data_IF_962386570542
#
_entry.id   IF_962386570542
#
_cell.length_a   1.000
_cell.length_b   1.000
_cell.length_c   1.000
_cell.angle_alpha   90.00
_cell.angle_beta   90.00
_cell.angle_gamma   90.00
#
_symmetry.space_group_name_H-M   'P 1'
#
loop_
_entity.id
_entity.type
_entity.pdbx_description
1 polymer ?
#
# COMPACT_ATOMS: atom_id res chain seq x y z
N UNK A 1 -5.50 -26.80 -14.94
CA UNK A 1 -7.08 -25.98 -14.74
C UNK A 1 -7.75 -25.18 -15.67
N UNK A 2 -9.05 -24.99 -15.94
CA UNK A 2 -9.81 -24.16 -17.15
C UNK A 2 -9.51 -22.42 -16.36
N UNK A 3 -9.76 -21.79 -17.32
CA UNK A 3 -9.39 -20.19 -16.98
C UNK A 3 -10.37 -19.58 -15.91
N UNK A 4 -11.68 -20.24 -16.15
CA UNK A 4 -12.96 -20.39 -15.38
C UNK A 4 -12.31 -20.73 -13.83
N UNK A 5 -12.05 -22.33 -13.31
CA UNK A 5 -11.38 -22.81 -12.18
C UNK A 5 -10.56 -21.95 -11.56
N UNK A 6 -9.43 -21.64 -12.02
CA UNK A 6 -8.88 -20.49 -11.86
C UNK A 6 -8.95 -19.38 -11.08
N UNK A 7 -9.80 -18.54 -12.02
CA UNK A 7 -10.64 -17.38 -11.56
C UNK A 7 -10.92 -17.76 -10.42
N UNK A 8 -12.10 -18.81 -10.28
CA UNK A 8 -12.89 -18.78 -8.59
C UNK A 8 -11.34 -19.08 -7.45
N UNK A 9 -11.23 -20.18 -7.53
CA UNK A 9 -9.93 -20.11 -6.32
C UNK A 9 -9.33 -19.02 -6.10
N UNK A 10 -8.42 -18.80 -7.14
CA UNK A 10 -7.51 -17.49 -6.60
C UNK A 10 -8.36 -16.34 -5.91
N UNK A 11 -9.76 -16.04 -6.54
CA UNK A 11 -10.62 -14.87 -5.44
C UNK A 11 -11.49 -15.71 -4.22
N UNK A 12 -11.78 -16.79 -4.38
CA UNK A 12 -12.00 -17.47 -3.26
C UNK A 12 -10.93 -17.18 -1.87
N UNK A 13 -9.92 -17.81 -2.33
CA UNK A 13 -8.76 -17.77 -1.63
C UNK A 13 -8.54 -16.21 -1.04
N UNK A 14 -8.49 -15.52 -1.75
CA UNK A 14 -7.99 -13.86 -1.59
C UNK A 14 -9.24 -13.10 -0.67
N UNK A 15 -10.34 -13.41 -0.93
CA UNK A 15 -11.66 -13.18 0.10
C UNK A 15 -11.08 -13.41 1.16
N UNK A 16 -10.93 -15.15 1.13
CA UNK A 16 -11.02 -15.66 2.85
C UNK A 16 -9.09 -15.18 3.59
N UNK A 17 -8.71 -14.42 2.76
CA UNK A 17 -7.07 -14.10 3.06
C UNK A 17 -7.90 -12.70 3.73
N UNK A 18 -8.34 -11.58 3.03
CA UNK A 18 -8.84 -10.78 3.57
C UNK A 18 -9.90 -10.77 4.86
N UNK A 19 -10.54 -11.31 4.33
CA UNK A 19 -11.47 -11.57 6.03
C UNK A 19 -10.75 -12.43 6.99
N UNK A 20 -9.90 -13.07 6.83
CA UNK A 20 -8.79 -13.61 7.78
C UNK A 20 -8.53 -12.01 8.84
N UNK A 21 -7.63 -11.38 7.48
CA UNK A 21 -6.93 -10.07 7.95
C UNK A 21 -8.04 -9.32 8.95
N UNK A 22 -9.16 -9.19 8.19
CA UNK A 22 -10.10 -8.00 9.35
C UNK A 22 -10.11 -8.97 10.65
N UNK A 23 -10.32 -10.18 10.69
CA UNK A 23 -10.70 -10.36 12.08
C UNK A 23 -9.56 -10.60 12.84
N UNK A 24 -8.37 -11.14 12.36
CA UNK A 24 -7.05 -10.96 13.04
C UNK A 24 -6.67 -9.79 13.45
N UNK A 25 -6.89 -8.57 12.26
CA UNK A 25 -6.43 -7.07 13.25
C UNK A 25 -7.48 -6.91 14.25
N UNK A 26 -8.92 -7.36 13.90
CA UNK A 26 -9.93 -6.74 15.14
C UNK A 26 -9.47 -7.20 16.21
N UNK A 27 -8.94 -8.17 16.37
CA UNK A 27 -8.84 -9.26 18.00
C UNK A 27 -7.17 -8.70 18.28
N UNK A 28 -6.33 -8.03 18.05
CA UNK A 28 -4.98 -7.56 18.42
C UNK A 28 -5.18 -6.08 18.41
N UNK A 29 -6.11 -5.34 17.29
CA UNK A 29 -6.32 -3.78 17.48
C UNK A 29 -7.12 -3.01 18.32
N UNK A 30 -8.24 -4.16 18.46
CA UNK A 30 -9.69 -3.96 19.38
C UNK A 30 -9.01 -3.39 20.63
N UNK A 31 -8.78 -4.15 21.75
CA UNK A 31 -7.71 -3.72 23.07
C UNK A 31 -7.35 -2.35 23.27
N UNK A 32 -6.84 -1.90 22.36
CA UNK A 32 -5.98 -0.99 22.02
C UNK A 32 -6.87 0.31 21.05
N UNK A 33 -7.35 -0.06 20.34
CA UNK A 33 -8.03 1.22 19.16
C UNK A 33 -9.09 1.32 20.07
N UNK A 34 -10.17 -0.04 20.40
CA UNK A 34 -11.59 0.45 20.87
C UNK A 34 -11.29 2.24 22.15
N UNK A 35 -10.42 2.12 22.99
CA UNK A 35 -10.27 3.20 24.06
C UNK A 35 -10.15 4.48 23.03
N UNK A 36 -9.43 4.52 21.98
CA UNK A 36 -8.96 5.87 21.13
C UNK A 36 -10.15 6.11 20.69
N UNK A 37 -10.65 4.97 20.25
CA UNK A 37 -12.00 5.84 19.12
C UNK A 37 -13.13 5.97 20.00
N UNK A 38 -13.09 5.19 21.36
CA UNK A 38 -14.04 6.30 21.81
C UNK A 38 -13.95 7.85 22.72
N UNK A 39 -12.72 7.83 23.02
CA UNK A 39 -11.97 8.86 23.01
C UNK A 39 -12.15 10.13 21.90
N UNK A 40 -11.79 9.68 20.76
CA UNK A 40 -11.68 10.38 19.70
C UNK A 40 -13.33 10.86 18.95
N UNK A 41 -14.29 9.58 19.49
CA UNK A 41 -15.69 10.00 19.01
C UNK A 41 -16.52 10.87 20.05
N UNK A 42 -15.77 10.99 21.12
CA UNK A 42 -16.62 11.76 22.33
C UNK A 42 -16.50 13.27 22.10
N UNK A 43 -17.61 14.03 22.28
CA UNK A 43 -17.90 15.41 21.83
C UNK A 43 -16.37 16.29 22.75
N UNK A 44 -15.80 16.83 22.23
CA UNK A 44 -14.66 17.83 23.08
C UNK A 44 -15.07 19.04 22.14
N UNK A 45 -14.95 20.54 23.58
CA UNK A 45 -14.91 21.90 22.77
C UNK A 45 -13.94 22.12 22.07
N UNK A 46 -12.68 21.35 22.41
CA UNK A 46 -11.50 22.08 21.77
C UNK A 46 -9.99 20.47 21.41
N UNK A 47 -9.16 20.99 21.10
CA UNK A 47 -8.33 19.84 20.48
C UNK A 47 -7.29 19.84 21.74
N UNK A 48 -7.22 21.05 22.64
CA UNK A 48 -6.80 20.90 23.84
C UNK A 48 -7.45 20.46 25.35
N UNK A 49 -8.89 20.69 25.21
CA UNK A 49 -9.76 19.34 26.03
C UNK A 49 -9.65 18.25 25.95
N UNK A 50 -9.97 17.89 24.48
CA UNK A 50 -9.47 16.41 23.88
C UNK A 50 -8.09 15.71 24.94
N UNK A 51 -6.87 16.77 24.96
CA UNK A 51 -5.86 16.12 25.04
C UNK A 51 -5.45 16.09 27.14
N UNK A 52 -6.18 17.34 27.12
CA UNK A 52 -6.41 17.48 28.72
C UNK A 52 -7.30 16.25 29.46
N UNK A 53 -8.40 15.70 29.07
CA UNK A 53 -9.20 14.91 29.03
C UNK A 53 -8.64 13.52 29.59
N UNK A 54 -8.12 13.12 28.26
CA UNK A 54 -8.10 11.72 27.94
C UNK A 54 -6.22 11.66 27.98
N UNK A 55 -5.65 12.59 28.15
CA UNK A 55 -4.05 12.42 28.07
C UNK A 55 -3.13 12.18 26.46
N UNK A 56 -4.50 11.83 25.59
CA UNK A 56 -3.72 11.62 24.36
C UNK A 56 -3.20 12.86 23.26
N UNK A 57 -2.73 12.28 22.46
CA UNK A 57 -1.69 13.70 21.90
C UNK A 57 -2.78 14.30 20.35
N UNK A 58 -2.47 15.83 20.87
CA UNK A 58 -2.95 16.51 20.20
C UNK A 58 -2.73 16.61 18.56
N UNK A 59 -4.48 16.78 17.96
CA UNK A 59 -4.47 15.64 16.55
C UNK A 59 -4.91 17.77 15.97
N UNK A 60 -5.02 17.21 14.39
CA UNK A 60 -4.48 17.92 13.59
C UNK A 60 -6.32 17.77 12.80
N UNK A 61 -7.34 18.64 13.01
CA UNK A 61 -8.73 18.17 12.57
C UNK A 61 -8.92 18.90 11.24
N UNK A 62 -8.04 19.83 10.16
CA UNK A 62 -8.64 20.02 9.30
C UNK A 62 -7.53 19.29 8.78
N UNK A 63 -6.72 18.43 8.87
CA UNK A 63 -6.59 17.16 7.93
C UNK A 63 -7.63 16.46 7.40
N UNK A 64 -8.53 16.26 8.32
CA UNK A 64 -9.79 15.07 7.97
C UNK A 64 -10.73 16.16 7.50
N UNK A 65 -10.58 16.96 6.54
CA UNK A 65 -11.61 17.99 5.77
C UNK A 65 -12.72 17.69 6.65
N UNK A 66 -13.43 17.57 7.76
CA UNK A 66 -14.61 17.28 8.58
C UNK A 66 -14.86 15.86 8.65
N UNK A 67 -15.17 14.98 7.59
CA UNK A 67 -15.56 13.65 7.87
C UNK A 67 -14.59 12.71 8.07
N UNK A 68 -13.40 13.02 7.96
CA UNK A 68 -12.48 12.12 8.52
C UNK A 68 -11.66 12.24 9.91
N UNK A 69 -12.39 13.38 10.65
CA UNK A 69 -11.81 13.83 11.70
C UNK A 69 -11.97 12.67 12.65
N UNK A 70 -12.17 11.94 13.22
CA UNK A 70 -12.31 10.71 13.89
C UNK A 70 -11.41 9.79 13.90
N UNK A 71 -10.92 9.90 12.08
CA UNK A 71 -10.17 8.48 11.72
C UNK A 71 -8.33 9.58 12.03
N UNK A 72 -8.92 10.80 11.99
CA UNK A 72 -7.28 11.24 11.94
C UNK A 72 -6.86 11.69 13.49
N UNK A 73 -7.90 11.56 14.15
CA UNK A 73 -7.69 11.60 15.74
C UNK A 73 -6.65 9.96 16.08
N UNK A 74 -7.45 9.27 15.86
CA UNK A 74 -6.97 7.79 15.72
C UNK A 74 -5.62 7.56 15.51
N UNK A 75 -5.28 8.22 14.04
CA UNK A 75 -3.91 7.71 13.24
C UNK A 75 -3.44 8.34 13.75
N UNK A 76 -3.24 9.46 14.40
CA UNK A 76 -2.54 10.26 15.09
C UNK A 76 -2.03 9.45 16.76
N UNK A 77 -2.69 9.45 17.19
CA UNK A 77 -2.63 7.94 18.51
C UNK A 77 -1.75 7.04 18.15
N UNK A 78 -2.32 6.73 17.14
CA UNK A 78 -1.20 5.46 16.41
C UNK A 78 0.03 5.72 15.88
N UNK A 79 0.37 7.04 14.92
CA UNK A 79 1.91 6.98 14.71
C UNK A 79 2.37 7.73 15.82
N UNK A 80 1.63 8.47 17.24
CA UNK A 80 2.64 8.40 18.61
C UNK A 80 2.96 7.55 18.69
N UNK A 81 2.14 6.03 19.01
CA UNK A 81 2.87 5.39 20.00
C UNK A 81 3.71 4.41 19.20
N UNK A 82 3.66 3.87 17.19
CA UNK A 82 4.60 3.58 16.55
C UNK A 82 6.22 4.34 17.06
N UNK A 83 6.00 5.78 16.74
CA UNK A 83 7.03 6.55 17.12
C UNK A 83 8.06 5.78 18.32
N UNK A 84 7.17 5.78 19.57
CA UNK A 84 7.74 5.92 20.86
C UNK A 84 8.39 4.39 21.04
N UNK A 85 8.21 3.16 20.29
CA UNK A 85 8.41 2.36 19.93
C UNK A 85 9.70 2.08 19.23
N UNK A 86 10.84 3.16 19.68
CA UNK A 86 11.80 2.79 18.80
C UNK A 86 12.76 1.37 18.83
N UNK A 87 13.38 1.01 17.94
CA UNK A 87 13.04 0.81 16.13
C UNK A 87 12.17 0.43 15.90
N UNK A 88 11.18 -0.34 16.52
CA UNK A 88 10.43 -1.62 16.24
C UNK A 88 9.43 -0.46 14.99
N UNK A 89 8.65 0.19 15.89
CA UNK A 89 7.69 1.00 14.90
C UNK A 89 8.22 1.64 13.70
N UNK A 90 9.46 2.47 13.45
CA UNK A 90 9.96 2.81 12.60
C UNK A 90 10.31 1.96 11.78
N UNK A 91 10.71 0.81 11.83
CA UNK A 91 11.03 -0.44 10.88
C UNK A 91 9.44 -0.86 10.39
N UNK A 92 8.41 -1.39 11.10
CA UNK A 92 7.61 -1.70 10.44
C UNK A 92 6.56 -0.93 9.61
N UNK A 93 6.24 0.62 10.40
CA UNK A 93 5.66 1.82 9.30
C UNK A 93 6.98 1.61 8.21
N UNK A 94 7.97 1.67 8.02
CA UNK A 94 8.54 1.89 6.97
C UNK A 94 8.70 0.83 5.99
N UNK A 95 8.71 -0.84 6.48
CA UNK A 95 8.45 -1.52 5.66
C UNK A 95 6.97 -1.56 4.81
N UNK A 96 5.81 -1.00 6.03
CA UNK A 96 4.62 -0.94 4.64
C UNK A 96 4.52 0.57 3.87
N UNK A 97 5.11 1.71 4.26
CA UNK A 97 5.55 2.69 3.47
C UNK A 97 6.50 2.04 1.66
N UNK A 98 7.77 1.13 2.03
CA UNK A 98 8.03 0.68 0.74
C UNK A 98 7.49 -0.28 0.23
N UNK A 99 6.71 -0.97 1.12
CA UNK A 99 5.68 -1.99 0.33
C UNK A 99 4.93 -1.59 -0.43
N UNK A 100 4.23 -0.28 -0.35
CA UNK A 100 2.97 0.36 -0.81
C UNK A 100 3.75 0.88 -2.54
N UNK A 101 4.89 0.87 -2.91
CA UNK A 101 5.57 1.63 -4.10
C UNK A 101 5.22 0.60 -5.43
N UNK A 102 5.30 -0.56 -5.41
CA UNK A 102 5.51 -2.08 -5.99
C UNK A 102 3.64 -1.58 -6.31
N UNK A 103 2.68 -1.80 -5.27
CA UNK A 103 1.47 -1.55 -5.28
C UNK A 103 0.54 -0.22 -6.10
N UNK A 104 1.51 0.73 -5.73
CA UNK A 104 0.89 2.03 -5.86
C UNK A 104 1.08 2.23 -7.94
N UNK A 105 2.21 1.98 -8.32
CA UNK A 105 2.36 1.13 -9.97
C UNK A 105 1.34 0.09 -10.46
N UNK A 106 1.38 -0.84 -9.53
CA UNK A 106 0.49 -1.71 -10.18
C UNK A 106 -0.96 -1.97 -9.95
N UNK A 107 -1.70 -1.17 -8.63
CA UNK A 107 -2.90 -0.50 -8.66
C UNK A 107 -3.70 0.28 -9.91
N UNK A 108 -2.72 1.13 -10.20
CA UNK A 108 -2.99 2.38 -10.71
C UNK A 108 -2.98 1.77 -12.42
N UNK A 109 -2.00 1.04 -12.55
CA UNK A 109 -1.97 0.49 -13.77
C UNK A 109 -3.08 -0.19 -14.17
N UNK A 110 -3.43 -1.23 -13.79
CA UNK A 110 -4.55 -1.83 -14.00
C UNK A 110 -5.89 -1.60 -13.85
N UNK A 111 -6.11 -0.60 -13.23
CA UNK A 111 -7.12 0.63 -12.77
C UNK A 111 -7.70 1.03 -14.39
N UNK A 112 -6.21 1.56 -14.99
CA UNK A 112 -6.13 2.67 -16.41
C UNK A 112 -5.99 1.74 -17.47
N UNK A 113 -6.74 0.52 -17.46
CA UNK A 113 -6.78 -0.78 -18.77
C UNK A 113 -8.12 -0.13 -19.34
N UNK A 114 -8.22 -0.80 -20.61
CA UNK A 114 -8.88 -0.39 -21.32
C UNK A 114 -9.85 -1.81 -21.25
N UNK A 115 -11.40 -1.55 -20.85
CA UNK A 115 -12.40 -2.46 -20.48
C UNK A 115 -11.86 -2.69 -18.89
N UNK A 116 -11.53 -2.16 -18.07
CA UNK A 116 -11.33 -2.28 -16.87
C UNK A 116 -12.59 -2.14 -16.53
N UNK A 117 -12.39 -3.31 -15.14
CA UNK A 117 -14.38 -3.33 -14.51
C UNK A 117 -14.59 -2.91 -13.42
N UNK A 118 -15.55 -2.70 -12.51
CA UNK A 118 -15.51 -3.00 -10.83
C UNK A 118 -14.90 -1.83 -10.35
N UNK A 119 -14.54 -2.31 -8.83
CA UNK A 119 -13.84 -1.48 -8.15
C UNK A 119 -12.32 -0.96 -8.38
N UNK A 120 -11.38 -1.64 -9.56
CA UNK A 120 -10.60 -1.82 -10.07
C UNK A 120 -10.65 -0.32 -10.90
N UNK A 121 -11.23 0.04 -11.12
CA UNK A 121 -11.83 1.50 -11.83
C UNK A 121 -11.76 2.81 -11.78
N UNK A 122 -11.86 2.17 -9.79
CA UNK A 122 -12.09 3.73 -8.86
C UNK A 122 -11.05 3.84 -8.10
N UNK A 123 -9.64 4.20 -8.53
CA UNK A 123 -8.80 4.19 -7.67
C UNK A 123 -9.08 5.35 -6.68
N UNK A 124 -9.97 6.07 -6.43
CA UNK A 124 -10.56 7.11 -5.05
C UNK A 124 -11.25 5.78 -4.47
N UNK A 125 -12.20 5.55 -4.36
CA UNK A 125 -12.86 4.18 -3.72
C UNK A 125 -12.08 3.51 -3.32
N UNK A 126 -10.96 2.77 -3.91
CA UNK A 126 -9.93 1.94 -3.40
C UNK A 126 -8.95 2.33 -2.38
N UNK A 127 -8.85 3.60 -2.33
CA UNK A 127 -8.38 4.44 -1.45
C UNK A 127 -9.06 4.98 -0.54
N UNK A 128 -10.28 4.97 -0.49
CA UNK A 128 -11.09 5.05 0.54
C UNK A 128 -11.47 3.83 1.60
N UNK A 129 -11.86 2.64 0.64
CA UNK A 129 -11.63 0.89 1.10
C UNK A 129 -9.95 0.83 2.56
N UNK A 130 -8.82 1.60 1.27
CA UNK A 130 -7.82 1.18 2.00
C UNK A 130 -7.38 2.08 3.44
N UNK A 131 -8.07 3.50 3.39
CA UNK A 131 -8.54 4.04 4.91
C UNK A 131 -9.28 3.75 5.71
N UNK A 132 -10.13 3.38 5.19
CA UNK A 132 -11.28 2.67 6.14
C UNK A 132 -10.90 1.38 6.69
N UNK A 133 -10.86 0.30 5.87
CA UNK A 133 -10.32 -0.96 6.22
C UNK A 133 -8.80 -1.72 6.57
N UNK A 134 -7.81 -0.64 5.91
CA UNK A 134 -6.48 -1.28 5.32
C UNK A 134 -6.38 -1.74 4.67
N UNK A 135 -5.34 -1.58 3.88
CA UNK A 135 -4.73 -2.22 2.78
C UNK A 135 -4.60 -3.67 2.86
N UNK A 136 -4.00 -4.10 4.19
CA UNK A 136 -4.10 -5.98 3.96
C UNK A 136 -5.62 -6.32 3.94
N UNK A 137 -6.96 -5.95 4.51
CA UNK A 137 -7.95 -6.00 4.08
C UNK A 137 -8.43 -5.74 2.89
N UNK A 138 -8.31 -4.66 1.83
CA UNK A 138 -9.15 -4.26 1.08
C UNK A 138 -8.24 -4.81 -0.25
N UNK A 139 -7.21 -5.06 -0.44
CA UNK A 139 -6.22 -5.22 -1.49
C UNK A 139 -6.49 -6.80 -1.42
N UNK A 140 -6.67 -7.55 -0.50
CA UNK A 140 -6.70 -9.27 -1.13
C UNK A 140 -8.60 -9.55 -1.08
N UNK A 141 -9.12 -8.36 -0.22
CA UNK A 141 -10.72 -8.45 0.07
C UNK A 141 -11.65 -8.57 -1.69
N UNK A 142 -11.15 -6.65 -1.92
CA UNK A 142 -11.52 -6.18 -2.79
C UNK A 142 -10.83 -5.89 -4.11
N UNK A 143 -9.64 -5.83 -4.31
CA UNK A 143 -8.47 -5.20 -5.10
C UNK A 143 -8.57 -6.76 -6.16
N UNK A 144 -7.81 -7.82 -5.26
CA UNK A 144 -7.63 -9.13 -6.13
C UNK A 144 -8.51 -9.58 -6.99
N UNK A 145 -9.80 -9.60 -6.48
CA UNK A 145 -11.14 -10.23 -6.83
C UNK A 145 -11.39 -9.55 -8.18
N UNK A 146 -11.51 -8.35 -8.05
CA UNK A 146 -11.66 -7.25 -9.03
C UNK A 146 -10.94 -7.26 -10.05
N UNK A 147 -9.27 -7.48 -9.79
CA UNK A 147 -8.85 -7.80 -10.94
C UNK A 147 -8.80 -9.20 -11.75
N UNK A 148 -8.62 -10.09 -10.83
CA UNK A 148 -9.35 -11.09 -11.59
C UNK A 148 -10.41 -11.51 -12.27
N UNK A 149 -11.28 -10.91 -11.60
CA UNK A 149 -12.75 -10.64 -12.98
C UNK A 149 -13.04 -9.19 -14.01
N UNK A 150 -12.07 -8.61 -13.44
CA UNK A 150 -12.55 -7.09 -14.24
C UNK A 150 -11.63 -6.43 -14.86
N UNK A 151 -10.20 -7.12 -14.98
CA UNK A 151 -8.93 -6.50 -15.51
C UNK A 151 -9.32 -6.64 -17.25
N UNK A 152 -8.98 -5.04 -17.32
CA UNK A 152 -8.57 -5.06 -18.75
C UNK A 152 -7.41 -5.41 -19.43
N UNK A 153 -7.52 -4.52 -20.60
CA UNK A 153 -5.93 -5.13 -21.72
C UNK A 153 -5.44 -3.73 -22.34
N UNK A 154 -4.22 -3.47 -22.64
CA UNK A 154 -3.75 -2.49 -23.58
C UNK A 154 -3.00 -2.17 -22.53
N UNK A 155 -2.28 -0.96 -23.31
CA UNK A 155 -1.33 0.13 -22.82
C UNK A 155 -2.39 1.19 -22.11
N UNK A 156 -1.81 1.73 -21.09
CA UNK A 156 -1.78 2.54 -19.84
C UNK A 156 -1.48 4.60 -20.71
N UNK A 157 -1.81 5.54 -20.20
CA UNK A 157 -1.09 6.81 -20.81
C UNK A 157 0.21 7.03 -20.13
N UNK A 158 1.09 7.84 -20.66
CA UNK A 158 2.09 8.23 -19.75
C UNK A 158 1.82 8.97 -18.51
N UNK A 159 0.85 9.80 -18.82
CA UNK A 159 0.82 10.65 -17.60
C UNK A 159 0.21 9.85 -16.44
N UNK A 160 -0.62 8.60 -16.66
CA UNK A 160 -1.05 7.56 -15.35
C UNK A 160 0.26 6.83 -14.94
N UNK A 161 1.23 6.24 -15.91
CA UNK A 161 3.15 6.13 -15.25
C UNK A 161 3.40 6.77 -14.34
N UNK A 162 3.53 7.92 -14.87
CA UNK A 162 4.28 9.17 -14.24
C UNK A 162 3.70 9.49 -12.53
N UNK A 163 2.31 9.23 -12.91
CA UNK A 163 1.34 9.76 -11.94
C UNK A 163 1.24 8.59 -10.80
N UNK A 164 1.67 7.39 -11.32
CA UNK A 164 1.57 6.25 -9.82
C UNK A 164 2.25 6.20 -9.37
N UNK A 165 3.96 7.04 -9.55
CA UNK A 165 5.34 7.11 -9.29
C UNK A 165 4.91 8.41 -8.22
N UNK A 166 4.83 9.41 -8.95
CA UNK A 166 4.44 10.77 -8.10
C UNK A 166 3.55 10.83 -6.76
N UNK A 167 2.45 9.84 -6.83
CA UNK A 167 1.63 9.50 -5.78
C UNK A 167 2.16 8.69 -4.71
N UNK A 168 3.56 8.02 -4.98
CA UNK A 168 3.71 7.62 -3.67
C UNK A 168 4.86 8.75 -2.45
N UNK A 169 5.37 9.68 -3.08
CA UNK A 169 6.35 10.47 -2.78
C UNK A 169 6.00 10.89 -1.72
N UNK A 170 4.42 11.93 -1.89
CA UNK A 170 3.75 12.42 -0.32
C UNK A 170 3.91 11.45 0.81
N UNK A 171 3.57 9.96 0.71
CA UNK A 171 3.74 9.43 1.81
C UNK A 171 5.11 9.46 2.06
N UNK A 172 6.18 9.12 1.94
CA UNK A 172 7.36 9.06 2.26
C UNK A 172 7.71 10.01 2.39
N UNK A 173 7.72 10.92 2.54
CA UNK A 173 7.85 12.53 2.84
C UNK A 173 7.41 12.98 4.26
N UNK A 174 5.73 12.67 4.63
CA UNK A 174 4.96 12.37 5.67
C UNK A 174 5.92 11.61 7.05
N UNK A 175 5.82 10.80 6.47
CA UNK A 175 6.45 9.74 6.80
C UNK A 175 7.60 9.93 7.44
N UNK A 176 8.39 10.39 6.73
CA UNK A 176 10.04 10.95 7.47
C UNK A 176 9.99 12.01 8.44
N UNK A 177 8.85 12.82 8.10
CA UNK A 177 8.28 14.15 9.18
C UNK A 177 7.77 13.41 10.16
N UNK A 178 6.74 12.54 10.28
CA UNK A 178 6.63 12.04 11.51
C UNK A 178 7.39 11.32 12.30
N UNK A 179 8.24 10.49 12.12
CA UNK A 179 9.19 9.83 12.17
C UNK A 179 11.01 10.81 12.97
N UNK A 180 11.09 12.09 12.50
CA UNK A 180 11.85 12.85 12.39
C UNK A 180 11.76 14.44 13.07
N UNK A 181 10.68 14.89 13.54
CA UNK A 181 10.09 15.90 13.94
C UNK A 181 9.66 16.00 15.23
N UNK A 182 9.73 16.50 15.92
CA UNK A 182 9.40 16.71 17.38
C UNK A 182 7.70 16.43 17.06
N UNK A 183 7.20 15.80 18.31
CA UNK A 183 5.84 15.06 18.27
C UNK A 183 4.70 16.26 18.84
N UNK A 184 5.03 17.39 20.02
CA UNK A 184 4.36 19.25 19.98
C UNK A 184 4.33 19.63 19.16
N UNK A 185 5.09 19.45 17.61
CA UNK A 185 4.95 20.47 16.35
C UNK A 185 3.89 20.40 15.82
N UNK A 186 3.52 21.49 15.17
CA UNK A 186 2.19 21.72 14.70
C UNK A 186 2.27 20.65 13.27
N UNK A 187 3.82 20.82 12.72
CA UNK A 187 4.05 19.88 11.54
C UNK A 187 4.08 18.30 12.18
N UNK A 188 4.49 17.82 12.69
CA UNK A 188 3.97 16.56 13.30
C UNK A 188 2.58 16.20 13.00
N UNK A 189 1.68 17.21 13.83
CA UNK A 189 0.39 16.80 13.92
C UNK A 189 -0.18 16.37 12.51
N UNK A 190 0.03 17.74 12.16
CA UNK A 190 -0.15 17.91 10.37
C UNK A 190 -0.03 16.85 9.70
N UNK A 191 1.66 16.36 9.32
CA UNK A 191 1.81 14.89 8.97
C UNK A 191 1.55 13.88 8.88
N UNK A 192 1.18 13.48 10.50
CA UNK A 192 0.36 12.13 10.92
C UNK A 192 -1.14 12.64 10.42
N UNK A 193 -1.67 13.61 10.48
CA UNK A 193 -2.88 13.76 10.20
C UNK A 193 -3.21 13.81 8.30
N UNK A 194 -2.21 13.88 8.07
CA UNK A 194 -2.32 13.90 6.47
C UNK A 194 -1.92 12.17 5.73
N UNK A 195 -1.40 11.87 6.62
CA UNK A 195 -1.15 10.32 6.63
C UNK A 195 -2.28 9.73 6.94
N UNK A 196 -2.96 9.94 8.12
CA UNK A 196 -4.10 9.01 8.60
C UNK A 196 -5.37 9.82 7.61
N UNK A 197 -5.44 10.78 7.05
CA UNK A 197 -6.65 11.29 6.69
C UNK A 197 -6.94 10.72 4.96
N UNK A 198 -6.74 12.26 4.46
CA UNK A 198 -7.45 12.09 2.91
C UNK A 198 -6.34 11.57 2.10
N UNK A 199 -5.01 11.27 2.28
CA UNK A 199 -4.05 11.09 0.88
C UNK A 199 -4.37 9.98 0.51
N UNK A 200 -4.56 8.66 0.86
CA UNK A 200 -4.76 7.25 0.04
C UNK A 200 -6.09 7.58 -0.70
N UNK A 201 -6.78 8.67 -0.72
CA UNK A 201 -7.98 8.66 -1.66
C UNK A 201 -7.83 9.78 -2.33
N UNK A 202 -7.07 10.83 -1.78
CA UNK A 202 -6.49 12.54 -2.59
C UNK A 202 -5.62 11.93 -3.58
N UNK A 203 -4.25 11.03 -3.04
CA UNK A 203 -3.54 11.02 -4.14
C UNK A 203 -3.73 10.09 -5.27
N UNK A 204 -4.08 8.38 -4.56
CA UNK A 204 -4.98 8.09 -5.72
C UNK A 204 -5.62 8.36 -6.60
N UNK A 205 -6.67 9.54 -6.50
CA UNK A 205 -7.53 9.63 -6.71
C UNK A 205 -8.39 10.74 -7.90
N UNK A 206 -7.83 12.03 -7.77
CA UNK A 206 -7.90 13.22 -8.41
C UNK A 206 -7.30 13.09 -9.70
N UNK A 207 -6.10 12.48 -9.52
CA UNK A 207 -4.78 12.99 -10.54
C UNK A 207 -5.51 11.80 -12.06
N UNK A 208 -5.74 10.77 -11.77
CA UNK A 208 -6.40 9.92 -12.62
C UNK A 208 -7.94 9.74 -12.77
N UNK A 209 -8.71 10.22 -12.13
CA UNK A 209 -9.94 10.04 -13.11
C UNK A 209 -10.22 10.92 -14.17
N UNK A 210 -10.04 11.41 -15.08
CA UNK A 210 -9.68 12.38 -16.23
C UNK A 210 -9.02 11.11 -17.35
N UNK A 211 -8.46 10.70 -16.48
CA UNK A 211 -7.36 9.86 -17.73
C UNK A 211 -7.73 8.44 -18.78
N UNK A 212 -8.25 9.28 -19.89
CA UNK A 212 -8.59 8.16 -20.88
C UNK A 212 -7.51 6.70 -21.25
N UNK A 213 -7.88 5.72 -21.42
CA UNK A 213 -7.19 5.00 -21.95
C UNK A 213 -6.58 5.00 -23.54
N UNK A 214 -5.23 4.92 -23.85
CA UNK A 214 -5.45 4.84 -25.62
C UNK A 214 -5.87 3.73 -26.49
N UNK A 215 -6.14 3.68 -27.53
CA UNK A 215 -6.59 2.73 -28.14
C UNK A 215 -5.38 1.39 -27.73
N UNK A 216 -6.21 0.31 -27.71
CA UNK A 216 -5.31 -0.76 -27.49
C UNK A 216 -4.40 -1.56 -28.20
N UNK A 217 -5.05 -1.10 -30.13
CA UNK A 217 -4.26 -1.45 -31.12
C UNK A 217 -3.33 -0.58 -31.53
N UNK A 218 -3.08 0.77 -30.97
CA UNK A 218 -2.37 1.44 -31.13
C UNK A 218 -0.88 1.20 -31.09
N UNK A 219 -0.17 0.96 -32.35
CA UNK A 219 1.03 0.52 -31.58
C UNK A 219 2.15 1.61 -31.02
N UNK A 220 1.86 2.91 -31.67
CA UNK A 220 2.68 3.94 -31.37
C UNK A 220 2.46 3.84 -29.77
N UNK A 221 1.03 3.64 -28.64
CA UNK A 221 0.70 3.69 -27.96
C UNK A 221 1.86 2.63 -27.12
N UNK A 222 1.31 1.46 -27.78
CA UNK A 222 1.73 0.21 -27.04
C UNK A 222 3.41 0.43 -27.13
N UNK A 223 4.30 0.57 -27.94
CA UNK A 223 5.98 1.13 -27.58
C UNK A 223 5.84 2.45 -26.54
N UNK A 224 5.27 3.31 -26.68
CA UNK A 224 5.34 4.41 -25.97
C UNK A 224 4.78 3.63 -24.36
N UNK A 225 4.19 3.02 -24.03
CA UNK A 225 3.51 2.66 -22.90
C UNK A 225 4.51 1.45 -22.07
N UNK A 226 5.45 0.51 -23.54
CA UNK A 226 6.51 -0.31 -22.85
C UNK A 226 7.70 0.76 -22.44
N UNK A 227 7.85 1.70 -23.28
CA UNK A 227 9.57 2.32 -22.48
C UNK A 227 8.89 2.96 -21.33
N UNK A 228 7.90 3.75 -21.56
CA UNK A 228 7.36 4.88 -20.14
C UNK A 228 7.40 3.35 -18.89
N UNK A 229 7.06 2.44 -19.05
CA UNK A 229 6.77 1.17 -18.16
C UNK A 229 8.11 0.62 -17.49
N UNK A 230 8.94 0.20 -18.14
CA UNK A 230 10.44 0.40 -18.06
C UNK A 230 10.95 1.51 -17.44
N UNK A 231 10.39 2.15 -17.93
CA UNK A 231 11.19 3.73 -17.18
C UNK A 231 10.78 3.95 -15.77
N UNK A 232 9.76 3.70 -15.00
CA UNK A 232 8.96 4.01 -14.16
C UNK A 232 9.06 2.94 -13.04
N UNK A 233 8.84 1.22 -13.52
CA UNK A 233 9.30 0.39 -12.70
C UNK A 233 10.81 0.29 -12.52
N UNK A 234 11.67 0.72 -13.39
CA UNK A 234 13.23 1.05 -12.98
C UNK A 234 13.32 1.70 -11.57
N UNK A 235 12.83 3.09 -12.09
CA UNK A 235 12.67 3.99 -10.91
C UNK A 235 12.23 3.65 -9.81
N UNK A 236 11.40 3.05 -9.85
CA UNK A 236 10.67 2.55 -8.47
C UNK A 236 11.23 1.52 -8.10
N UNK A 237 12.14 0.94 -8.39
CA UNK A 237 12.97 -0.62 -8.39
C UNK A 237 14.09 -0.06 -7.31
N UNK A 238 14.48 0.99 -7.90
CA UNK A 238 15.83 1.73 -7.23
C UNK A 238 15.37 2.31 -5.99
N UNK A 239 14.20 3.07 -5.96
CA UNK A 239 13.96 3.75 -4.59
C UNK A 239 13.26 2.73 -3.88
N UNK A 240 12.64 1.27 -3.95
CA UNK A 240 12.63 -0.01 -2.96
C UNK A 240 13.85 -0.32 -2.68
N UNK A 241 14.91 -0.39 -2.65
CA UNK A 241 16.47 -0.86 -3.38
C UNK A 241 16.79 0.07 -2.22
N UNK A 242 16.85 1.53 -2.32
CA UNK A 242 17.19 2.20 -1.47
C UNK A 242 16.48 2.53 -0.11
N UNK A 243 15.12 2.59 0.14
CA UNK A 243 14.93 2.42 1.43
C UNK A 243 14.58 1.30 1.96
N UNK A 244 14.77 0.10 0.98
CA UNK A 244 15.31 -1.34 1.81
C UNK A 244 16.56 -1.63 2.77
N UNK A 245 17.58 -1.39 1.88
CA UNK A 245 18.77 -0.97 2.47
C UNK A 245 18.94 0.18 3.49
N UNK A 246 18.40 1.08 3.70
CA UNK A 246 18.14 2.00 5.04
C UNK A 246 17.21 1.29 6.06
N UNK A 247 16.26 0.26 5.62
CA UNK A 247 15.84 -0.34 7.01
C UNK A 247 16.74 -1.29 7.63
N UNK A 248 17.07 -2.07 6.23
CA UNK A 248 18.05 -3.34 6.48
C UNK A 248 19.49 -2.91 7.82
N UNK A 249 19.89 -1.38 7.33
CA UNK A 249 21.23 -0.66 7.86
C UNK A 249 20.19 -0.74 9.40
N UNK A 250 19.60 -0.14 9.55
CA UNK A 250 18.55 0.29 10.74
C UNK A 250 18.77 -0.96 11.55
N UNK A 251 17.30 -2.30 11.01
CA UNK A 251 17.26 -3.54 11.61
C UNK A 251 18.90 -3.72 11.94
N UNK A 252 20.12 -4.26 10.97
CA UNK A 252 21.29 -4.39 11.98
C UNK A 252 22.50 -3.27 12.76
N UNK A 253 21.81 -2.22 12.92
CA UNK A 253 22.20 -1.18 14.18
C UNK A 253 22.08 -1.59 15.30
N UNK A 254 20.55 -2.30 15.14
CA UNK A 254 19.94 -1.92 16.38
C UNK A 254 20.24 -3.44 17.01
N UNK A 255 19.79 -4.45 16.05
CA UNK A 255 19.47 -5.72 16.72
C UNK A 255 21.03 -7.07 16.25
N UNK A 256 22.08 -6.13 15.12
CA UNK A 256 23.49 -6.98 14.93
C UNK A 256 22.68 -7.96 13.91
N UNK A 257 23.19 -9.60 14.42
CA UNK A 257 22.93 -10.59 13.87
C UNK A 257 21.66 -11.70 14.39
N UNK A 258 21.30 -10.78 15.56
CA UNK A 258 20.13 -11.35 16.79
C UNK A 258 19.11 -11.64 15.88
N UNK A 259 18.97 -12.93 15.06
CA UNK A 259 17.81 -12.80 14.48
C UNK A 259 16.43 -13.25 15.57
N UNK A 260 16.64 -13.53 17.00
CA UNK A 260 15.68 -13.85 17.56
C UNK A 260 15.13 -12.95 18.25
N UNK A 261 15.95 -11.92 18.77
CA UNK A 261 15.81 -10.55 18.80
C UNK A 261 14.96 -9.65 17.77
N UNK A 262 14.95 -9.82 16.73
CA UNK A 262 14.32 -8.98 15.76
C UNK A 262 12.88 -9.92 15.78
N UNK A 263 13.16 -10.95 15.29
CA UNK A 263 11.93 -12.23 15.35
C UNK A 263 10.77 -11.51 16.94
N UNK A 264 11.09 -11.87 18.19
CA UNK A 264 10.73 -11.39 19.46
C UNK A 264 9.88 -9.99 19.48
N UNK A 265 10.48 -8.68 19.06
CA UNK A 265 10.66 -7.36 18.66
C UNK A 265 9.67 -6.91 17.91
N UNK A 266 9.61 -7.88 16.43
CA UNK A 266 8.51 -7.10 15.84
C UNK A 266 7.49 -8.41 15.75
N UNK A 267 7.44 -9.26 15.78
CA UNK A 267 6.34 -10.24 16.04
C UNK A 267 5.60 -10.97 17.43
N UNK A 268 6.66 -11.70 18.00
CA UNK A 268 6.09 -12.29 18.93
C UNK A 268 5.87 -11.75 20.23
N UNK A 269 6.38 -10.87 20.46
CA UNK A 269 6.22 -10.14 21.97
C UNK A 269 6.57 -8.65 21.68
N UNK A 270 6.16 -8.47 20.44
CA UNK A 270 5.75 -6.89 19.78
C UNK A 270 4.77 -6.27 20.36
N UNK A 271 5.09 -4.86 20.60
CA UNK A 271 3.92 -4.02 20.76
C UNK A 271 2.77 -4.44 19.59
N UNK A 272 1.45 -4.06 20.04
CA UNK A 272 0.59 -4.19 19.25
C UNK A 272 0.56 -3.68 18.24
N UNK A 273 0.97 -2.36 18.39
CA UNK A 273 0.96 -1.51 16.89
C UNK A 273 1.68 -1.99 15.79
N UNK A 274 3.33 -3.01 16.44
CA UNK A 274 4.16 -3.22 15.55
C UNK A 274 3.36 -4.14 15.53
N UNK A 275 2.55 -5.12 16.03
CA UNK A 275 2.08 -6.12 15.69
C UNK A 275 1.35 -6.03 14.38
N UNK A 276 0.72 -5.14 14.64
CA UNK A 276 -0.61 -4.89 13.73
C UNK A 276 0.03 -4.69 11.91
N UNK A 277 0.97 -3.45 12.43
CA UNK A 277 1.79 -3.13 11.02
C UNK A 277 2.31 -4.67 10.29
N UNK A 278 3.23 -5.42 11.50
CA UNK A 278 4.01 -6.29 10.50
C UNK A 278 2.68 -7.12 9.92
N UNK A 279 1.91 -7.63 10.70
CA UNK A 279 0.64 -8.77 9.79
C UNK A 279 0.02 -7.89 8.88
N UNK A 280 -0.18 -6.53 8.64
CA UNK A 280 -0.86 -5.38 7.59
C UNK A 280 0.15 -5.85 6.11
N UNK A 281 1.42 -5.18 6.62
CA UNK A 281 2.53 -5.89 5.51
C UNK A 281 2.65 -7.45 4.98
N UNK A 282 2.87 -8.43 5.43
CA UNK A 282 3.06 -9.73 4.86
C UNK A 282 1.12 -10.38 4.29
N UNK A 283 0.48 -9.76 5.07
CA UNK A 283 -1.11 -10.27 4.08
C UNK A 283 -1.13 -9.46 2.45
N UNK A 284 -0.76 -8.24 2.68
CA UNK A 284 -0.17 -7.45 1.91
C UNK A 284 0.40 -7.89 0.67
N UNK A 285 1.74 -8.23 0.90
CA UNK A 285 2.69 -9.48 0.50
C UNK A 285 1.92 -10.48 -0.03
N UNK A 286 1.55 -11.15 0.68
CA UNK A 286 0.82 -12.46 0.33
C UNK A 286 0.01 -12.36 -1.06
N UNK A 287 -1.22 -11.04 -0.51
CA UNK A 287 -2.57 -10.97 -1.62
C UNK A 287 -1.44 -10.88 -3.16
N UNK A 288 -0.66 -10.18 -3.12
CA UNK A 288 0.12 -9.50 -4.15
C UNK A 288 1.08 -10.52 -4.96
N UNK A 289 1.54 -11.29 -4.01
CA UNK A 289 2.60 -12.54 -4.81
C UNK A 289 1.65 -13.92 -4.80
N UNK A 290 1.10 -14.17 -4.62
CA UNK A 290 -0.04 -15.13 -4.42
C UNK A 290 -1.13 -14.83 -5.15
N UNK A 291 -2.27 -13.38 -4.85
CA UNK A 291 -2.95 -13.29 -5.69
C UNK A 291 -2.70 -12.64 -6.94
N UNK A 292 -1.99 -11.68 -7.10
CA UNK A 292 -1.96 -11.11 -8.15
C UNK A 292 -0.70 -11.79 -9.71
N UNK A 293 0.64 -12.26 -8.44
CA UNK A 293 1.52 -12.45 -9.39
C UNK A 293 1.48 -14.00 -10.03
N UNK A 294 0.80 -14.92 -8.94
CA UNK A 294 0.89 -16.41 -8.90
C UNK A 294 -0.23 -16.88 -10.01
N UNK A 295 -1.44 -15.91 -10.71
CA UNK A 295 -2.66 -15.87 -10.90
C UNK A 295 -2.04 -15.26 -12.73
N UNK A 296 -0.93 -14.55 -13.04
CA UNK A 296 -0.76 -14.43 -13.81
C UNK A 296 0.62 -15.87 -14.33
N UNK A 297 1.73 -15.84 -13.24
CA UNK A 297 2.94 -16.85 -13.82
C UNK A 297 2.58 -17.22 -11.97
N UNK A 298 3.29 -18.56 -12.10
CA UNK A 298 3.59 -19.21 -10.54
C UNK A 298 4.94 -19.03 -10.67
N UNK A 299 5.80 -19.54 -11.93
CA UNK A 299 7.31 -18.86 -11.71
C UNK A 299 7.89 -18.24 -11.83
N UNK A 300 7.12 -16.64 -12.04
CA UNK A 300 7.07 -15.27 -11.91
C UNK A 300 6.73 -15.56 -9.80
N UNK A 301 5.93 -15.70 -9.32
CA UNK A 301 5.79 -15.77 -8.12
C UNK A 301 6.93 -16.29 -7.07
N UNK A 302 7.40 -17.51 -7.21
CA UNK A 302 8.03 -18.23 -7.08
C UNK A 302 9.44 -17.29 -6.38
N UNK A 303 9.88 -16.91 -8.21
CA UNK A 303 11.05 -15.94 -8.10
C UNK A 303 11.19 -15.14 -7.29
N UNK A 304 10.05 -14.55 -7.48
CA UNK A 304 9.76 -13.18 -6.35
C UNK A 304 9.87 -13.05 -4.98
N UNK A 305 9.09 -14.45 -4.31
CA UNK A 305 8.94 -14.82 -3.03
C UNK A 305 10.21 -15.04 -2.75
N UNK A 306 11.07 -15.86 -3.44
CA UNK A 306 12.69 -16.35 -3.05
C UNK A 306 13.70 -15.11 -3.25
N UNK A 307 13.81 -13.98 -4.01
CA UNK A 307 14.24 -13.04 -4.07
C UNK A 307 13.79 -11.75 -2.76
N UNK A 308 12.52 -11.74 -2.01
CA UNK A 308 12.40 -11.03 -1.11
C UNK A 308 13.61 -10.24 -0.24
N UNK A 309 13.74 -11.81 0.65
CA UNK A 309 14.87 -11.27 1.48
C UNK A 309 16.28 -10.69 1.29
N UNK A 310 16.16 -10.66 -0.18
CA UNK A 310 17.57 -9.55 -0.37
C UNK A 310 16.90 -8.60 -0.98
N UNK A 311 16.07 -8.33 -1.89
CA UNK A 311 15.72 -7.24 -2.68
C UNK A 311 14.59 -6.53 -1.92
N UNK A 312 13.59 -7.05 -1.05
CA UNK A 312 12.78 -6.47 -0.10
C UNK A 312 11.61 -6.25 -1.45
N UNK A 313 10.46 -5.06 -0.91
CA UNK A 313 10.15 -4.74 -2.01
C UNK A 313 10.10 -4.56 -3.81
N UNK A 314 11.87 -4.30 -3.93
CA UNK A 314 12.00 -4.13 -5.09
C UNK A 314 11.80 -5.31 -6.20
N UNK A 315 11.61 -6.86 -4.97
CA UNK A 315 11.74 -7.74 -5.74
C UNK A 315 10.12 -7.63 -6.72
N UNK A 316 9.24 -6.90 -5.92
CA UNK A 316 7.75 -7.12 -6.56
C UNK A 316 7.50 -5.95 -8.19
N UNK A 317 8.82 -5.24 -8.02
CA UNK A 317 7.95 -3.97 -8.80
C UNK A 317 9.37 -4.90 -10.06
N UNK A 318 9.69 -5.22 -10.01
CA UNK A 318 11.45 -6.43 -11.08
C UNK A 318 10.02 -7.10 -11.99
N UNK A 319 9.26 -7.67 -10.99
CA UNK A 319 8.58 -8.93 -11.31
C UNK A 319 7.08 -8.25 -12.37
N UNK A 320 6.50 -7.46 -11.58
CA UNK A 320 5.69 -6.47 -12.36
C UNK A 320 5.93 -5.89 -13.79
N UNK A 321 7.53 -5.30 -13.70
CA UNK A 321 7.81 -5.01 -14.77
C UNK A 321 7.78 -6.02 -15.79
N UNK A 322 8.36 -7.39 -15.34
CA UNK A 322 8.61 -8.23 -16.44
C UNK A 322 7.48 -8.84 -17.15
N UNK A 323 6.03 -9.01 -16.62
CA UNK A 323 4.78 -9.17 -16.48
C UNK A 323 4.38 -8.18 -17.95
N UNK A 324 4.68 -6.88 -17.53
CA UNK A 324 3.93 -5.91 -18.07
C UNK A 324 4.50 -6.02 -19.65
N UNK A 325 5.62 -5.71 -19.59
CA UNK A 325 6.91 -5.94 -20.46
C UNK A 325 5.78 -6.76 -21.94
N UNK A 326 6.24 -8.23 -21.29
CA UNK A 326 6.05 -9.85 -22.07
C UNK A 326 4.32 -9.61 -22.35
N UNK A 327 3.47 -8.69 -21.60
CA UNK A 327 1.71 -8.70 -21.87
C UNK A 327 2.05 -8.09 -23.39
N UNK A 328 2.84 -6.76 -23.21
CA UNK A 328 3.10 -5.60 -23.78
C UNK A 328 3.80 -6.05 -25.35
N UNK A 329 4.49 -6.89 -25.44
CA UNK A 329 5.42 -7.35 -26.53
C UNK A 329 4.13 -8.60 -27.11
N UNK A 330 3.54 -9.27 -26.74
CA UNK A 330 2.68 -9.81 -27.09
C UNK A 330 1.28 -9.66 -27.88
N UNK A 331 0.90 -7.93 -27.28
CA UNK A 331 0.04 -6.96 -28.11
C UNK A 331 0.33 -6.69 -29.70
N UNK A 332 1.82 -6.13 -29.12
CA UNK A 332 2.67 -5.98 -30.18
C UNK A 332 2.76 -6.85 -31.26
N UNK A 333 2.70 -8.03 -31.09
CA UNK A 333 2.90 -9.07 -32.08
C UNK A 333 1.96 -9.11 -32.63
N UNK A 334 0.38 -9.23 -32.26
CA UNK A 334 -0.91 -9.42 -32.22
C UNK A 334 -1.18 -8.20 -33.36
N UNK A 335 -0.60 -7.16 -33.47
CA UNK A 335 -0.95 -6.01 -34.25
C UNK A 335 0.06 -5.73 -35.17
N UNK A 336 1.22 -6.64 -35.37
CA UNK A 336 2.13 -6.77 -36.73
C UNK A 336 1.02 -7.90 -37.59
N UNK A 337 0.59 -8.40 -37.89
CA UNK A 337 -0.38 -9.48 -37.70
C UNK A 337 -2.26 -8.80 -38.87
N UNK A 338 -2.01 -7.96 -38.15
CA UNK A 338 -3.81 -7.40 -38.45
C UNK A 338 -3.04 -5.85 -39.37
#
# INVERSE_FOLDING_TARGET
MTSTTKKVLFSLASIALGVYAQIHKMHITGPIFDPILAACSAPHESVEAFAKATGYQPYEPVAGMGIFTPIVCVVTQFMHQLRNIYPQGYITWGLAVVGVFPMSLIMTIEGGRNGAKGPLRYPILMGIFHQLLGMSVSVPLLWVPAYIWGRGEGPVTSTRLYLSVATAIPACIFSTLVFLVDTDSYLWRLSAGILGGPMLAVVSGFALYFDVPPNKESKTAIAKHVKTSKEMYGFMTVMCLICWAALLRLTFASYGFDLKGIWSAIFADADAGVAFLTIDYILIFIAIIFGFLAYQCWATAIKTLLALPLLGPAALTIAAERLEVAASEKLLEKAKVA
#
